data_IF_283048758981
#
_entry.id   IF_283048758981
#
_cell.length_a   1.000
_cell.length_b   1.000
_cell.length_c   1.000
_cell.angle_alpha   90.00
_cell.angle_beta   90.00
_cell.angle_gamma   90.00
#
_symmetry.space_group_name_H-M   'P 1'
#
loop_
_entity.id
_entity.type
_entity.pdbx_description
1 polymer ?
#
# COMPACT_ATOMS: atom_id res chain seq x y z
N UNK A 1 8.60 -0.76 36.72
CA UNK A 1 7.33 -1.84 36.71
C UNK A 1 7.36 -1.74 34.72
N UNK A 2 8.25 -2.36 33.96
CA UNK A 2 8.29 -3.09 32.50
C UNK A 2 8.48 -4.86 32.86
N UNK A 3 7.58 -5.47 32.77
CA UNK A 3 8.02 -6.53 32.91
C UNK A 3 6.97 -7.13 31.85
N UNK A 4 7.83 -7.71 30.64
CA UNK A 4 6.23 -8.58 29.96
C UNK A 4 5.74 -7.32 28.07
N UNK A 5 7.44 -6.85 27.83
CA UNK A 5 7.21 -6.44 26.88
C UNK A 5 6.88 -7.64 25.20
N UNK A 6 5.30 -7.41 24.73
CA UNK A 6 5.74 -8.55 23.57
C UNK A 6 5.85 -7.72 22.42
N UNK A 7 6.39 -8.41 21.40
CA UNK A 7 6.72 -7.64 19.90
C UNK A 7 6.68 -8.69 19.07
N UNK A 8 5.80 -8.44 18.19
CA UNK A 8 5.19 -9.31 16.88
C UNK A 8 6.15 -8.61 15.58
N UNK A 9 6.95 -9.13 14.83
CA UNK A 9 7.21 -8.76 13.64
C UNK A 9 6.43 -9.53 12.49
N UNK A 10 5.88 -9.31 11.61
CA UNK A 10 4.89 -9.75 10.52
C UNK A 10 5.72 -9.34 9.41
N UNK A 11 6.42 -10.62 8.69
CA UNK A 11 7.06 -10.49 7.85
C UNK A 11 6.59 -11.35 6.33
N UNK A 12 6.64 -10.73 4.97
CA UNK A 12 6.13 -11.54 3.94
C UNK A 12 7.46 -12.36 3.49
N UNK A 13 7.17 -13.68 4.22
CA UNK A 13 7.80 -15.06 3.94
C UNK A 13 7.00 -15.65 3.49
N UNK A 14 5.91 -15.83 2.40
CA UNK A 14 5.56 -16.79 1.52
C UNK A 14 4.78 -18.30 2.46
N UNK A 15 4.30 -17.70 3.52
CA UNK A 15 3.13 -18.63 3.74
C UNK A 15 2.25 -18.34 5.08
N UNK A 16 1.23 -18.40 4.30
CA UNK A 16 -0.40 -18.28 4.56
C UNK A 16 -0.92 -18.48 5.98
N UNK A 17 -0.15 -18.34 6.98
CA UNK A 17 0.20 -18.90 8.58
C UNK A 17 -0.76 -17.76 9.70
N UNK A 18 -0.64 -16.64 9.05
CA UNK A 18 -1.07 -15.45 9.64
C UNK A 18 -2.70 -15.01 10.00
N UNK A 19 -2.94 -15.67 9.22
CA UNK A 19 -4.54 -15.64 9.14
C UNK A 19 -5.12 -16.66 9.02
N UNK A 20 -4.89 -17.57 9.36
CA UNK A 20 -5.86 -18.56 9.20
C UNK A 20 -5.13 -19.84 10.00
N UNK A 21 -5.77 -20.37 11.28
CA UNK A 21 -5.46 -21.71 12.09
C UNK A 21 -6.43 -22.69 11.02
N UNK A 22 -5.15 -22.97 10.44
CA UNK A 22 -4.94 -24.57 9.74
C UNK A 22 -4.48 -25.01 10.13
N UNK A 23 -5.27 -25.62 11.17
CA UNK A 23 -4.85 -27.58 11.63
C UNK A 23 -3.85 -28.32 11.19
N UNK A 24 -2.88 -28.29 11.16
CA UNK A 24 -1.71 -29.18 10.19
C UNK A 24 -2.19 -30.22 9.34
N UNK A 25 -2.13 -29.39 8.10
CA UNK A 25 -2.13 -30.60 6.49
C UNK A 25 -0.87 -29.60 5.76
N UNK A 26 0.24 -30.73 5.47
CA UNK A 26 0.99 -30.23 4.65
C UNK A 26 0.16 -29.87 2.98
N UNK A 27 0.65 -29.13 2.46
CA UNK A 27 -0.22 -28.63 1.16
C UNK A 27 1.01 -27.86 0.96
N UNK A 28 1.49 -28.31 0.10
CA UNK A 28 2.22 -28.42 -1.05
C UNK A 28 1.45 -28.20 -2.78
N UNK A 29 0.23 -27.91 -2.62
CA UNK A 29 -0.23 -27.50 -4.20
C UNK A 29 -1.95 -26.71 -3.45
N UNK A 30 -2.57 -25.83 -3.71
CA UNK A 30 -3.23 -25.11 -3.18
C UNK A 30 -3.26 -23.53 -3.49
N UNK A 31 -2.78 -22.81 -4.16
CA UNK A 31 -2.78 -21.52 -4.80
C UNK A 31 -4.07 -21.34 -5.23
N UNK A 32 -4.76 -21.98 -6.12
CA UNK A 32 -6.07 -22.52 -6.74
C UNK A 32 -7.32 -22.65 -5.87
N UNK A 33 -7.02 -22.98 -4.78
CA UNK A 33 -8.47 -23.55 -4.06
C UNK A 33 -8.62 -22.33 -2.98
N UNK A 34 -7.46 -21.33 -3.11
CA UNK A 34 -7.39 -20.31 -1.60
C UNK A 34 -7.96 -19.48 -1.83
N UNK A 35 -8.25 -18.90 -3.28
CA UNK A 35 -8.28 -17.73 -4.17
C UNK A 35 -9.99 -17.89 -4.18
N UNK A 36 -10.71 -19.03 -4.35
CA UNK A 36 -11.98 -19.38 -4.81
C UNK A 36 -12.80 -19.28 -3.46
N UNK A 37 -12.08 -18.63 -1.76
CA UNK A 37 -13.15 -18.70 -0.73
C UNK A 37 -11.93 -17.66 0.23
N UNK A 38 -11.99 -16.63 -0.45
CA UNK A 38 -11.09 -15.61 0.58
C UNK A 38 -12.43 -14.92 0.99
N UNK A 39 -13.44 -14.33 0.63
CA UNK A 39 -14.83 -13.89 1.58
C UNK A 39 -15.43 -14.79 2.34
N UNK A 40 -14.58 -16.06 2.35
CA UNK A 40 -15.06 -17.15 3.79
C UNK A 40 -14.46 -16.97 4.66
N UNK A 41 -12.83 -16.55 4.74
CA UNK A 41 -12.22 -16.57 5.75
C UNK A 41 -12.30 -15.40 6.72
N UNK A 42 -12.67 -15.73 7.87
CA UNK A 42 -12.89 -14.80 8.98
C UNK A 42 -10.97 -14.24 9.69
N UNK A 43 -11.14 -13.11 9.50
CA UNK A 43 -9.63 -12.76 10.84
C UNK A 43 -9.40 -13.15 12.08
N UNK A 44 -9.00 -14.13 12.43
CA UNK A 44 -8.93 -14.45 14.13
C UNK A 44 -7.98 -14.22 14.60
N UNK A 45 -7.24 -12.78 14.43
CA UNK A 45 -5.46 -12.32 14.45
C UNK A 45 -6.02 -11.41 15.85
N UNK A 46 -7.06 -10.87 15.96
CA UNK A 46 -7.64 -9.65 16.90
C UNK A 46 -8.10 -11.00 18.45
N UNK A 47 -8.39 -11.97 18.31
CA UNK A 47 -8.79 -13.19 19.16
C UNK A 47 -7.13 -13.32 19.82
N UNK A 48 -6.38 -13.86 19.16
CA UNK A 48 -5.04 -14.72 19.43
C UNK A 48 -4.13 -13.93 19.81
N UNK A 49 -4.22 -13.13 19.02
CA UNK A 49 -2.42 -12.53 19.11
C UNK A 49 -2.43 -10.76 19.60
N UNK A 50 -3.41 -9.83 19.40
CA UNK A 50 -3.79 -8.77 19.75
C UNK A 50 -3.80 -8.50 21.12
N UNK A 51 -4.62 -8.77 22.37
CA UNK A 51 -4.79 -8.86 23.27
C UNK A 51 -3.18 -9.09 24.19
N UNK A 52 -2.41 -9.74 23.23
CA UNK A 52 -1.31 -10.14 23.90
C UNK A 52 0.12 -9.21 23.79
N UNK A 53 -0.04 -8.52 22.70
CA UNK A 53 0.76 -7.32 22.10
C UNK A 53 0.80 -6.49 22.90
N UNK A 54 2.31 -5.73 22.83
CA UNK A 54 2.15 -4.56 22.94
C UNK A 54 3.54 -3.54 22.03
N UNK A 55 3.60 -4.33 21.14
CA UNK A 55 4.20 -3.63 19.74
C UNK A 55 3.79 -4.51 18.65
N UNK A 56 3.42 -3.91 17.72
CA UNK A 56 3.07 -4.58 16.58
C UNK A 56 4.18 -4.03 15.27
N UNK A 57 5.21 -4.47 14.66
CA UNK A 57 5.84 -4.43 13.46
C UNK A 57 5.08 -5.19 12.15
N UNK A 58 4.34 -4.21 11.20
CA UNK A 58 3.77 -4.69 10.22
C UNK A 58 4.40 -4.85 8.79
N UNK A 59 4.99 -5.70 8.10
CA UNK A 59 5.77 -5.75 7.13
C UNK A 59 4.79 -6.89 5.96
N UNK A 60 3.49 -6.83 5.96
CA UNK A 60 2.77 -7.58 5.32
C UNK A 60 2.40 -7.10 4.14
N UNK A 61 2.48 -7.76 2.75
CA UNK A 61 1.48 -7.63 1.47
C UNK A 61 -0.18 -7.95 1.44
N UNK A 62 -0.98 -6.53 1.22
CA UNK A 62 -1.67 -6.58 1.38
C UNK A 62 -2.47 -6.31 -0.03
N UNK A 63 -3.71 -6.85 -0.11
CA UNK A 63 -4.43 -6.77 -1.03
C UNK A 63 -6.08 -6.32 -0.48
N UNK A 64 -6.89 -5.26 -1.29
CA UNK A 64 -8.50 -5.35 -1.16
C UNK A 64 -9.41 -6.25 -0.94
N UNK A 65 -8.59 -7.86 -1.77
CA UNK A 65 -9.69 -9.15 -1.89
C UNK A 65 -9.55 -9.63 -0.38
N UNK A 66 -8.38 -9.41 0.22
CA UNK A 66 -7.87 -10.03 1.42
C UNK A 66 -9.12 -9.71 2.41
N UNK A 67 -9.59 -10.10 3.95
CA UNK A 67 -9.86 -9.55 4.99
C UNK A 67 -8.94 -8.88 5.69
N UNK A 68 -8.90 -7.76 6.17
CA UNK A 68 -8.41 -6.80 6.95
C UNK A 68 -8.23 -7.57 8.59
N UNK A 69 -7.01 -7.29 9.06
CA UNK A 69 -6.56 -8.67 10.11
C UNK A 69 -6.63 -7.71 11.32
N UNK A 70 -6.69 -6.29 11.42
CA UNK A 70 -7.26 -5.39 12.51
C UNK A 70 -8.09 -4.25 11.73
N UNK A 71 -9.18 -4.53 12.24
CA UNK A 71 -10.65 -3.54 12.10
C UNK A 71 -10.86 -2.69 13.08
N UNK A 72 -11.07 -1.12 12.99
CA UNK A 72 -11.32 -0.41 13.60
C UNK A 72 -12.03 -0.90 15.03
N UNK A 73 -13.26 -1.30 14.88
CA UNK A 73 -14.49 -2.00 15.71
C UNK A 73 -13.39 -3.49 16.30
N UNK A 74 -12.82 -3.90 16.06
CA UNK A 74 -11.93 -5.01 16.47
C UNK A 74 -10.84 -4.37 17.66
N UNK A 75 -10.45 -3.27 16.94
CA UNK A 75 -8.96 -2.79 18.44
C UNK A 75 -10.03 -2.34 19.63
N UNK A 76 -11.43 -1.12 18.57
CA UNK A 76 -12.17 -0.69 19.91
C UNK A 76 -12.55 -1.35 20.94
N UNK A 77 -12.95 -2.76 20.44
CA UNK A 77 -13.51 -3.61 21.20
C UNK A 77 -12.45 -4.13 22.58
N UNK A 78 -11.36 -4.40 21.95
CA UNK A 78 -10.07 -4.77 22.87
C UNK A 78 -10.04 -3.70 23.79
N UNK A 79 -10.08 -2.82 23.97
CA UNK A 79 -9.43 -1.55 24.19
C UNK A 79 -10.77 -1.32 25.25
N UNK A 80 -12.11 -0.95 25.16
CA UNK A 80 -13.06 -1.21 26.20
C UNK A 80 -13.31 -2.23 26.80
N UNK A 81 -12.74 -3.13 26.81
CA UNK A 81 -13.40 -4.67 27.75
C UNK A 81 -11.73 -4.93 28.32
N UNK A 82 -10.90 -3.47 27.93
CA UNK A 82 -9.32 -4.02 28.91
C UNK A 82 -8.60 -5.09 28.48
N UNK A 83 -8.24 -5.26 27.59
CA UNK A 83 -8.26 -6.23 26.80
C UNK A 83 -6.87 -6.19 26.34
N UNK A 84 -6.90 -4.95 25.32
CA UNK A 84 -5.94 -4.23 24.74
C UNK A 84 -4.30 -4.13 25.92
N UNK A 85 -3.02 -4.51 24.90
CA UNK A 85 -1.93 -4.46 25.60
C UNK A 85 -1.24 -3.67 24.60
N UNK A 86 -2.04 -3.64 23.20
CA UNK A 86 -0.95 -2.68 22.34
C UNK A 86 -0.84 -1.25 22.70
N UNK A 87 0.24 -1.01 22.20
CA UNK A 87 1.04 0.66 22.72
C UNK A 87 1.20 1.03 21.13
N UNK A 88 2.21 0.57 20.68
CA UNK A 88 2.55 0.66 19.47
C UNK A 88 2.74 0.15 17.93
N UNK A 89 2.33 0.56 17.02
CA UNK A 89 2.52 -0.34 15.96
C UNK A 89 3.45 0.53 14.61
N UNK A 90 4.49 -0.07 14.00
CA UNK A 90 5.65 0.04 13.43
C UNK A 90 4.34 -0.11 11.84
N UNK A 91 3.89 0.20 10.96
CA UNK A 91 3.94 0.09 9.68
C UNK A 91 4.50 0.29 8.28
N UNK A 92 5.17 -0.52 8.44
CA UNK A 92 6.16 -0.68 6.75
C UNK A 92 5.05 -0.74 5.93
N UNK A 93 4.19 -1.07 6.01
CA UNK A 93 3.36 -1.70 4.24
C UNK A 93 3.07 -0.20 4.11
N UNK A 94 2.82 0.62 4.92
CA UNK A 94 1.61 1.99 4.66
C UNK A 94 0.19 2.26 3.44
N UNK A 95 -0.20 1.42 3.78
CA UNK A 95 -1.47 1.07 3.05
C UNK A 95 -2.77 1.57 3.47
N UNK A 96 -2.86 3.23 3.58
CA UNK A 96 -3.78 3.53 4.21
C UNK A 96 -5.35 2.99 4.21
N UNK A 97 -5.97 3.09 4.85
CA UNK A 97 -7.43 2.09 5.34
C UNK A 97 -6.82 0.76 5.01
N UNK A 98 -5.91 -0.09 5.23
CA UNK A 98 -5.50 -1.36 4.52
C UNK A 98 -5.65 -2.37 5.70
N UNK A 99 -4.32 -3.42 5.52
CA UNK A 99 -4.23 -4.38 6.39
C UNK A 99 -4.95 -4.30 7.73
N UNK A 100 -4.54 -2.98 8.08
CA UNK A 100 -4.62 -2.48 9.72
C UNK A 100 -5.77 -1.02 9.02
N UNK A 101 -6.52 -1.12 9.56
CA UNK A 101 -7.53 0.05 9.07
C UNK A 101 -7.48 1.06 9.73
N UNK A 102 -6.75 1.48 11.32
CA UNK A 102 -6.45 2.46 11.92
C UNK A 102 -5.00 3.73 11.58
N UNK A 103 -4.52 2.56 9.79
CA UNK A 103 -3.49 3.79 9.94
C UNK A 103 -4.76 4.86 8.75
N UNK A 104 -4.78 6.02 9.26
CA UNK A 104 -5.11 6.95 9.02
C UNK A 104 -4.68 8.23 8.52
N UNK A 105 -3.28 8.51 8.25
CA UNK A 105 -2.09 9.04 8.15
C UNK A 105 -1.22 8.70 7.78
N UNK A 106 0.09 9.20 6.97
CA UNK A 106 1.26 9.33 6.49
C UNK A 106 2.14 9.77 7.68
N UNK A 107 3.19 8.92 8.25
CA UNK A 107 3.96 9.93 9.29
C UNK A 107 5.06 10.29 8.46
N UNK A 108 6.42 11.53 8.51
CA UNK A 108 7.23 11.90 8.17
C UNK A 108 8.45 12.10 9.28
N UNK A 109 9.79 12.38 8.77
CA UNK A 109 10.40 12.03 9.65
C UNK A 109 11.00 13.33 10.83
N UNK A 110 10.08 14.55 10.64
CA UNK A 110 9.90 15.58 11.33
C UNK A 110 9.00 15.26 12.28
N UNK A 111 7.90 14.38 11.68
CA UNK A 111 6.75 14.00 12.33
C UNK A 111 6.82 12.06 12.61
N UNK A 112 7.42 11.75 13.03
CA UNK A 112 7.59 10.09 12.69
C UNK A 112 6.47 9.26 13.37
N UNK A 113 5.86 9.86 14.06
CA UNK A 113 4.38 8.97 14.88
C UNK A 113 3.27 10.21 15.25
N UNK A 114 2.60 9.80 15.16
CA UNK A 114 1.01 10.01 15.67
C UNK A 114 0.18 9.20 16.90
N UNK A 115 -0.48 9.13 17.49
CA UNK A 115 -1.44 8.95 17.99
C UNK A 115 -3.17 8.85 17.89
N UNK A 116 -2.98 7.03 18.06
CA UNK A 116 -4.37 6.77 17.49
C UNK A 116 -5.25 6.40 19.00
N UNK A 117 -6.43 7.13 19.16
CA UNK A 117 -7.41 6.67 20.22
C UNK A 117 -9.03 5.70 19.49
N UNK A 118 -8.55 4.11 20.30
CA UNK A 118 -9.62 3.29 19.43
C UNK A 118 -11.09 3.58 20.05
N UNK A 119 -10.92 4.58 21.21
CA UNK A 119 -12.55 4.42 21.70
C UNK A 119 -12.93 5.78 21.16
N UNK A 120 -12.41 7.25 20.20
CA UNK A 120 -13.03 8.20 20.17
C UNK A 120 -12.43 8.34 18.41
N UNK A 121 -12.20 7.44 17.80
CA UNK A 121 -11.46 7.04 16.44
C UNK A 121 -10.26 8.72 16.34
N UNK A 122 -9.94 9.21 17.44
CA UNK A 122 -9.52 10.07 16.95
C UNK A 122 -8.24 10.16 17.14
N UNK A 123 -6.98 10.91 15.85
CA UNK A 123 -5.47 10.90 15.46
C UNK A 123 -5.17 12.22 16.40
N UNK A 124 -4.48 12.75 16.53
CA UNK A 124 -3.37 13.22 17.40
C UNK A 124 -1.90 13.53 17.54
N UNK A 125 -1.10 14.73 16.81
CA UNK A 125 0.24 14.53 16.53
C UNK A 125 1.07 14.71 18.39
N UNK A 126 0.71 14.97 19.37
CA UNK A 126 1.52 15.73 20.43
C UNK A 126 0.97 14.28 21.37
N UNK A 127 1.59 13.83 22.49
CA UNK A 127 1.85 13.15 23.09
C UNK A 127 1.11 13.46 24.51
N UNK A 128 0.16 12.63 24.90
CA UNK A 128 -0.64 12.90 26.24
C UNK A 128 -1.12 11.79 27.05
N UNK A 129 0.08 12.24 28.25
CA UNK A 129 0.49 11.58 29.01
C UNK A 129 -0.81 10.67 30.37
N UNK A 130 -2.39 11.61 29.80
CA UNK A 130 -3.53 11.25 30.46
C UNK A 130 -4.26 10.18 29.47
N UNK A 131 -3.38 10.08 28.73
CA UNK A 131 -4.40 9.37 27.38
C UNK A 131 -3.82 7.72 27.45
N UNK A 132 -4.62 7.01 28.27
CA UNK A 132 -4.24 5.54 28.84
C UNK A 132 -4.62 4.41 27.33
N UNK A 133 -5.73 5.31 26.55
CA UNK A 133 -5.78 3.70 25.53
C UNK A 133 -5.20 4.41 24.30
N UNK A 134 -4.11 5.51 24.00
CA UNK A 134 -3.50 5.89 22.19
C UNK A 134 -2.69 4.52 22.04
N UNK A 135 -2.66 4.40 21.07
CA UNK A 135 -1.56 3.75 20.04
C UNK A 135 -0.63 4.67 19.38
N UNK A 136 0.44 4.61 19.75
CA UNK A 136 2.04 5.20 18.86
C UNK A 136 1.73 4.78 17.54
N UNK A 137 1.85 5.04 16.56
CA UNK A 137 1.43 4.82 15.05
C UNK A 137 2.84 5.42 14.30
N UNK A 138 3.47 4.55 13.65
CA UNK A 138 4.60 5.09 12.62
C UNK A 138 3.82 4.55 11.15
N UNK A 139 4.19 5.10 10.54
CA UNK A 139 3.81 4.91 8.70
C UNK A 139 4.82 6.11 8.23
N UNK A 140 5.52 5.66 7.25
CA UNK A 140 6.77 6.26 6.71
C UNK A 140 6.76 5.39 5.72
N UNK A 141 6.18 5.91 4.31
CA UNK A 141 6.01 5.30 2.81
C UNK A 141 6.90 5.43 2.16
N UNK A 142 8.36 5.76 2.39
CA UNK A 142 9.66 6.04 1.89
C UNK A 142 10.86 5.40 2.81
N UNK A 143 10.53 4.67 3.53
CA UNK A 143 11.63 4.26 4.37
C UNK A 143 12.82 3.81 4.00
N UNK A 144 12.86 3.44 2.71
CA UNK A 144 14.55 3.22 2.28
C UNK A 144 15.67 4.43 1.98
N UNK A 145 14.48 5.80 2.13
CA UNK A 145 15.27 7.08 2.34
C UNK A 145 15.91 7.26 3.57
N UNK A 146 15.69 7.15 4.20
CA UNK A 146 16.33 6.76 5.69
C UNK A 146 17.11 6.19 6.16
N UNK A 147 17.75 5.08 4.75
CA UNK A 147 19.04 4.71 4.79
C UNK A 147 19.65 4.42 3.75
N UNK A 148 19.95 5.91 3.40
CA UNK A 148 19.92 6.10 1.75
C UNK A 148 21.10 5.98 1.33
N UNK A 149 22.30 5.16 2.31
CA UNK A 149 23.58 4.73 1.57
C UNK A 149 23.40 2.95 1.47
N UNK A 150 23.07 2.37 2.32
CA UNK A 150 22.54 0.88 1.86
C UNK A 150 21.37 1.02 0.84
N UNK A 151 20.36 2.03 0.67
CA UNK A 151 19.95 1.99 -0.55
C UNK A 151 19.83 2.38 -1.53
N UNK A 152 20.85 3.36 -1.91
CA UNK A 152 22.04 3.24 -2.70
C UNK A 152 22.79 2.11 -2.92
N UNK A 153 23.43 1.72 -2.45
CA UNK A 153 24.18 0.38 -2.40
C UNK A 153 23.41 -0.97 -3.55
N UNK A 154 22.60 -1.34 -2.38
CA UNK A 154 21.69 -2.02 -3.21
C UNK A 154 20.95 -2.27 -4.23
N UNK A 155 20.09 -0.69 -4.29
CA UNK A 155 19.95 -0.21 -6.09
C UNK A 155 20.86 -0.50 -7.18
N UNK A 156 21.96 -0.32 -6.61
CA UNK A 156 23.20 -0.24 -7.49
C UNK A 156 23.85 -1.50 -7.75
N UNK A 157 23.87 -2.15 -6.70
CA UNK A 157 24.51 -3.65 -7.24
C UNK A 157 23.24 -4.08 -8.05
N UNK A 158 21.98 -3.62 -7.78
CA UNK A 158 20.94 -4.63 -9.21
C UNK A 158 20.60 -3.96 -10.20
N UNK A 159 20.98 -2.02 -10.27
CA UNK A 159 21.03 -2.07 -11.40
C UNK A 159 22.20 -2.41 -12.54
N UNK A 160 23.22 -2.49 -11.43
CA UNK A 160 24.70 -3.43 -12.26
C UNK A 160 25.14 -4.23 -13.50
N UNK A 161 23.68 -4.83 -12.75
CA UNK A 161 23.56 -6.78 -13.86
C UNK A 161 23.13 -5.95 -15.65
N UNK A 162 21.99 -5.11 -14.96
CA UNK A 162 21.08 -4.51 -16.38
C UNK A 162 21.55 -3.46 -17.06
N UNK A 163 22.48 -2.60 -16.86
CA UNK A 163 23.37 -1.48 -17.78
C UNK A 163 23.69 -2.00 -18.80
N UNK A 164 24.42 -3.20 -19.04
CA UNK A 164 25.20 -3.83 -20.04
C UNK A 164 23.89 -4.42 -21.40
N UNK A 165 22.51 -4.90 -20.66
CA UNK A 165 21.49 -5.01 -21.97
C UNK A 165 21.28 -3.58 -22.29
N UNK A 166 20.77 -2.37 -21.76
CA UNK A 166 20.40 -1.29 -21.84
C UNK A 166 21.65 -1.08 -22.96
N UNK A 167 22.85 -0.67 -22.37
CA UNK A 167 23.64 -0.37 -23.16
C UNK A 167 23.65 -0.62 -24.84
N UNK A 168 23.70 -2.35 -24.76
CA UNK A 168 23.66 -2.95 -26.07
C UNK A 168 22.23 -2.74 -26.77
N UNK A 169 21.37 -2.75 -26.52
CA UNK A 169 20.07 -2.78 -26.94
C UNK A 169 20.12 -1.17 -27.61
N UNK A 170 19.06 -1.51 -28.82
CA UNK A 170 18.68 -0.59 -30.13
C UNK A 170 17.49 0.24 -29.85
N UNK A 171 17.53 1.38 -29.34
CA UNK A 171 15.94 1.96 -29.14
C UNK A 171 15.25 2.83 -30.36
N UNK A 172 15.66 2.19 -31.73
CA UNK A 172 15.06 2.83 -32.60
C UNK A 172 14.23 1.48 -33.46
N UNK A 173 14.80 0.36 -32.55
CA UNK A 173 13.92 -1.49 -33.24
C UNK A 173 12.11 -1.13 -32.42
N UNK A 174 11.40 -1.84 -32.93
CA UNK A 174 10.64 -2.64 -32.16
C UNK A 174 11.07 -3.81 -30.91
N UNK A 175 10.49 -3.39 -29.81
CA UNK A 175 11.02 -3.80 -28.48
C UNK A 175 11.37 -5.32 -28.71
N UNK A 176 10.72 -6.00 -29.15
CA UNK A 176 10.97 -7.58 -29.55
C UNK A 176 12.32 -7.74 -30.20
N UNK A 177 12.37 -6.92 -31.07
CA UNK A 177 13.88 -6.82 -31.97
C UNK A 177 14.94 -5.69 -31.45
N UNK A 178 14.62 -5.31 -30.04
CA UNK A 178 15.60 -4.08 -29.44
C UNK A 178 16.87 -4.70 -29.15
N UNK A 179 16.95 -6.09 -28.71
CA UNK A 179 17.85 -6.75 -28.01
C UNK A 179 18.02 -6.73 -26.63
N UNK A 180 16.70 -6.34 -25.95
CA UNK A 180 16.79 -6.45 -24.49
C UNK A 180 15.95 -8.15 -24.11
N UNK A 181 16.53 -8.35 -23.19
CA UNK A 181 15.75 -9.35 -22.68
C UNK A 181 14.97 -9.36 -22.65
N UNK A 182 13.55 -10.46 -22.32
CA UNK A 182 12.61 -10.41 -21.93
C UNK A 182 11.75 -9.89 -20.81
N UNK A 183 12.34 -9.47 -19.94
CA UNK A 183 12.48 -9.22 -18.30
C UNK A 183 12.05 -7.77 -18.96
N UNK A 184 13.35 -7.42 -19.44
CA UNK A 184 13.72 -5.57 -19.56
C UNK A 184 12.30 -5.40 -20.45
N UNK A 185 11.90 -6.11 -22.03
CA UNK A 185 10.98 -5.91 -22.18
C UNK A 185 9.66 -5.79 -21.44
N UNK A 186 9.64 -6.27 -21.21
CA UNK A 186 7.88 -7.09 -20.19
C UNK A 186 7.95 -5.24 -19.11
N UNK A 187 9.14 -4.94 -18.87
CA UNK A 187 9.41 -3.62 -17.95
C UNK A 187 9.55 -2.36 -18.37
N UNK A 188 9.62 -2.67 -19.62
CA UNK A 188 9.29 -1.15 -21.13
C UNK A 188 8.05 -0.76 -20.76
N UNK A 189 7.90 0.45 -20.07
CA UNK A 189 6.13 1.14 -20.20
C UNK A 189 5.95 1.59 -21.52
N UNK A 190 7.23 2.13 -22.14
CA UNK A 190 7.05 3.41 -23.38
C UNK A 190 8.50 2.80 -24.26
N UNK A 191 7.67 3.29 -25.32
CA UNK A 191 9.22 2.96 -26.97
C UNK A 191 8.06 4.55 -27.35
N UNK A 192 9.42 4.86 -28.27
CA UNK A 192 9.13 6.04 -29.09
C UNK A 192 8.04 7.13 -28.90
N UNK A 193 8.00 7.03 -27.69
CA UNK A 193 6.57 8.31 -26.94
C UNK A 193 5.25 7.60 -26.73
N UNK A 194 5.25 6.04 -27.37
CA UNK A 194 3.92 5.98 -26.69
C UNK A 194 3.82 4.42 -26.10
N UNK A 195 2.87 4.02 -25.13
CA UNK A 195 2.16 2.83 -24.70
C UNK A 195 3.22 1.73 -25.19
N UNK A 196 3.56 0.98 -24.42
CA UNK A 196 4.10 -0.40 -25.00
C UNK A 196 2.48 -0.91 -25.09
N UNK A 197 2.21 -2.35 -25.49
CA UNK A 197 0.67 -3.06 -25.58
C UNK A 197 0.85 -3.50 -24.16
N UNK A 198 1.08 -3.63 -23.12
CA UNK A 198 1.17 -4.05 -21.86
C UNK A 198 1.00 -3.26 -21.12
N UNK A 199 0.71 -1.90 -21.37
CA UNK A 199 0.87 -0.70 -20.64
C UNK A 199 -0.34 0.11 -21.28
N UNK A 200 -0.94 -0.10 -22.54
CA UNK A 200 -1.83 0.84 -22.75
C UNK A 200 -3.09 0.80 -21.98
N UNK A 201 -3.52 0.16 -21.01
CA UNK A 201 -4.44 0.07 -20.20
C UNK A 201 -4.69 2.04 -19.26
N UNK A 202 -2.92 2.19 -19.55
CA UNK A 202 -2.47 3.23 -18.30
C UNK A 202 -3.98 4.93 -19.38
N UNK A 203 -3.76 4.60 -20.40
CA UNK A 203 -4.71 5.84 -21.71
C UNK A 203 -6.23 5.40 -20.92
N UNK A 204 -6.65 4.73 -20.65
CA UNK A 204 -8.10 4.43 -19.94
C UNK A 204 -8.20 4.75 -18.73
N UNK A 205 -7.50 4.37 -18.21
CA UNK A 205 -7.08 4.95 -16.93
C UNK A 205 -7.39 6.24 -16.43
N UNK A 206 -6.08 7.26 -17.09
CA UNK A 206 -6.51 8.17 -17.44
C UNK A 206 -7.28 8.96 -17.37
N UNK A 207 -8.11 8.47 -18.50
CA UNK A 207 -9.09 9.43 -18.75
C UNK A 207 -10.38 9.07 -17.76
N UNK A 208 -10.41 8.01 -17.09
CA UNK A 208 -11.52 7.62 -15.84
C UNK A 208 -10.72 9.04 -15.04
N UNK A 209 -9.49 9.04 -14.60
CA UNK A 209 -9.13 9.89 -13.68
C UNK A 209 -9.27 11.69 -13.85
N UNK A 210 -8.92 11.94 -15.17
CA UNK A 210 -9.46 13.12 -15.56
C UNK A 210 -10.98 13.73 -16.10
N UNK A 211 -11.99 12.47 -15.77
CA UNK A 211 -13.42 12.82 -15.88
C UNK A 211 -13.46 13.53 -14.40
N UNK A 212 -14.16 14.93 -14.17
CA UNK A 212 -14.39 15.61 -13.13
C UNK A 212 -16.37 15.35 -12.65
N UNK A 213 -16.61 14.52 -13.43
CA UNK A 213 -18.47 13.78 -13.56
C UNK A 213 -18.19 12.88 -12.46
N UNK A 214 -18.51 12.49 -11.30
CA UNK A 214 -18.68 11.68 -10.68
C UNK A 214 -19.32 10.70 -11.30
N UNK A 215 -20.27 10.53 -11.69
CA UNK A 215 -21.55 9.43 -12.12
C UNK A 215 -20.62 8.63 -13.31
N UNK A 216 -20.26 9.70 -14.35
CA UNK A 216 -19.92 9.26 -15.68
C UNK A 216 -18.05 8.59 -14.88
N UNK A 217 -17.50 9.12 -14.02
CA UNK A 217 -16.25 8.42 -13.60
C UNK A 217 -16.97 7.04 -13.42
N UNK A 218 -17.71 6.78 -12.11
CA UNK A 218 -18.14 5.36 -11.62
C UNK A 218 -18.47 4.48 -12.84
N UNK A 219 -19.16 4.84 -14.06
CA UNK A 219 -19.42 4.48 -15.03
C UNK A 219 -18.35 3.52 -16.04
N UNK A 220 -17.59 4.35 -16.07
CA UNK A 220 -16.67 4.24 -17.03
C UNK A 220 -15.61 3.27 -16.02
N UNK A 221 -15.33 3.51 -14.63
CA UNK A 221 -14.53 2.20 -13.73
C UNK A 221 -15.53 1.08 -13.50
N UNK A 222 -16.73 0.82 -13.79
CA UNK A 222 -17.33 -0.52 -13.51
C UNK A 222 -17.41 -0.79 -15.11
N UNK A 223 -17.14 -0.18 -16.35
CA UNK A 223 -16.93 -1.06 -17.07
C UNK A 223 -15.81 -0.92 -17.50
N UNK A 224 -14.50 -0.42 -17.50
CA UNK A 224 -13.42 -0.95 -17.08
C UNK A 224 -13.02 -2.19 -16.61
N UNK A 225 -13.29 -2.48 -15.52
CA UNK A 225 -13.33 -3.81 -14.43
C UNK A 225 -13.49 -4.58 -14.78
N UNK A 226 -15.19 -4.38 -15.65
CA UNK A 226 -16.39 -5.54 -16.03
C UNK A 226 -15.55 -6.05 -16.89
N UNK A 227 -14.96 -5.44 -18.00
CA UNK A 227 -14.65 -5.77 -19.05
C UNK A 227 -12.83 -6.76 -19.43
N UNK A 228 -12.18 -6.24 -18.26
CA UNK A 228 -11.08 -7.00 -17.89
C UNK A 228 -11.05 -8.13 -17.24
N UNK A 229 -12.72 -8.31 -16.45
CA UNK A 229 -12.91 -9.78 -15.60
C UNK A 229 -13.51 -10.67 -17.13
N UNK A 230 -14.49 -10.15 -17.97
CA UNK A 230 -14.70 -11.30 -18.98
C UNK A 230 -13.60 -11.62 -20.22
N UNK A 231 -12.52 -10.45 -20.19
CA UNK A 231 -11.43 -10.57 -20.91
C UNK A 231 -10.56 -11.75 -20.31
N UNK A 232 -10.47 -12.35 -19.21
CA UNK A 232 -9.78 -12.86 -18.08
C UNK A 232 -10.55 -14.37 -18.19
N UNK A 233 -11.78 -14.46 -18.90
CA UNK A 233 -12.54 -15.38 -18.47
C UNK A 233 -12.47 -16.21 -19.78
N UNK A 234 -12.28 -15.78 -21.25
CA UNK A 234 -11.52 -16.16 -22.32
C UNK A 234 -10.53 -17.06 -22.07
N UNK A 235 -9.67 -16.17 -21.82
CA UNK A 235 -8.06 -16.75 -21.64
C UNK A 235 -7.61 -17.17 -20.04
N UNK A 236 -8.22 -18.66 -19.67
CA UNK A 236 -7.89 -19.40 -19.22
C UNK A 236 -6.49 -19.47 -18.84
N UNK A 237 -6.24 -19.01 -17.23
CA UNK A 237 -4.20 -19.68 -16.52
C UNK A 237 -3.32 -17.73 -16.87
N UNK A 238 -3.51 -16.98 -16.22
CA UNK A 238 -2.61 -16.32 -15.57
C UNK A 238 -3.78 -14.83 -14.68
N UNK A 239 -3.20 -14.77 -12.88
CA UNK A 239 -2.97 -13.67 -12.72
C UNK A 239 -4.17 -13.11 -12.37
N UNK A 240 -5.54 -13.27 -11.38
CA UNK A 240 -6.14 -12.83 -10.87
C UNK A 240 -5.98 -11.60 -9.87
N UNK A 241 -5.88 -10.37 -9.97
CA UNK A 241 -6.21 -8.81 -9.89
C UNK A 241 -7.51 -8.57 -9.81
N UNK A 242 -8.71 -8.88 -8.81
CA UNK A 242 -9.82 -8.85 -9.03
C UNK A 242 -10.36 -7.86 -7.76
N UNK A 243 -10.44 -6.44 -8.15
CA UNK A 243 -11.30 -5.68 -7.19
C UNK A 243 -12.83 -6.69 -6.45
N UNK A 244 -13.25 -6.79 -4.98
CA UNK A 244 -14.54 -6.53 -5.40
C UNK A 244 -15.66 -6.57 -5.34
N UNK A 245 -16.13 -7.40 -5.87
CA UNK A 245 -17.71 -6.84 -6.06
C UNK A 245 -18.67 -6.55 -5.22
N UNK A 246 -18.54 -6.83 -3.73
CA UNK A 246 -19.64 -6.44 -2.56
C UNK A 246 -19.54 -5.38 -2.62
N UNK A 247 -18.44 -4.46 -3.19
CA UNK A 247 -19.11 -2.90 -2.84
C UNK A 247 -19.83 -1.96 -3.85
N UNK A 248 -19.94 -3.06 -5.26
CA UNK A 248 -20.80 -2.33 -5.73
C UNK A 248 -22.27 -2.42 -5.45
N UNK A 249 -22.78 -3.51 -4.33
CA UNK A 249 -24.02 -3.66 -3.79
C UNK A 249 -24.25 -2.30 -2.90
N UNK A 250 -23.12 -2.26 -2.15
CA UNK A 250 -23.52 -1.49 -1.00
C UNK A 250 -23.70 0.37 -1.39
N UNK A 251 -23.12 0.09 -2.44
CA UNK A 251 -23.61 1.42 -3.00
C UNK A 251 -24.81 2.05 -3.52
N UNK A 252 -25.93 0.66 -4.05
CA UNK A 252 -26.83 1.06 -4.82
C UNK A 252 -27.82 1.02 -3.42
N UNK A 253 -27.65 0.88 -2.41
CA UNK A 253 -28.38 1.10 -1.38
C UNK A 253 -29.04 2.46 -0.80
N UNK A 254 -28.30 3.25 -0.94
CA UNK A 254 -28.01 4.53 -0.20
C UNK A 254 -27.71 5.68 -1.35
N UNK A 255 -29.69 6.66 -1.62
CA UNK A 255 -29.35 7.26 -1.96
C UNK A 255 -28.17 8.85 -1.90
N UNK A 256 -27.21 8.89 -2.87
CA UNK A 256 -25.84 9.56 -2.70
C UNK A 256 -26.25 11.32 -2.46
N UNK A 257 -26.76 11.72 -1.40
CA UNK A 257 -26.86 13.05 -1.15
C UNK A 257 -25.15 13.62 -0.89
N UNK A 258 -24.84 14.95 -1.74
CA UNK A 258 -23.44 14.87 -1.72
C UNK A 258 -23.40 16.33 -0.99
N UNK A 259 -23.05 16.03 0.60
CA UNK A 259 -22.37 16.91 1.00
C UNK A 259 -21.25 18.21 0.57
N UNK A 260 -22.37 19.61 0.54
CA UNK A 260 -21.34 20.52 -0.03
C UNK A 260 -20.54 20.87 0.50
N UNK A 261 -19.58 20.30 1.66
CA UNK A 261 -18.47 21.15 2.21
C UNK A 261 -17.31 20.22 2.50
N UNK A 262 -17.51 19.34 1.55
CA UNK A 262 -15.77 18.23 1.96
C UNK A 262 -15.04 18.51 0.41
N UNK A 263 -14.68 19.53 -0.05
CA UNK A 263 -13.65 19.85 -1.10
C UNK A 263 -12.05 19.03 -0.11
N UNK A 264 -11.68 17.90 -0.56
CA UNK A 264 -10.65 17.16 -0.62
C UNK A 264 -10.22 17.33 -1.71
N UNK A 265 -9.86 18.46 -1.87
CA UNK A 265 -8.46 18.30 -3.18
C UNK A 265 -7.33 17.92 -3.12
N UNK A 266 -6.98 16.79 -3.45
CA UNK A 266 -5.98 15.89 -3.51
C UNK A 266 -4.98 16.55 -4.47
N UNK A 267 -4.17 17.68 -3.87
CA UNK A 267 -3.62 18.78 -4.81
C UNK A 267 -1.77 17.86 -4.84
N UNK A 268 -1.23 17.13 -5.90
CA UNK A 268 -0.32 16.32 -5.77
C UNK A 268 0.87 17.48 -6.31
N UNK A 269 -0.06 18.82 -6.93
CA UNK A 269 1.08 19.89 -7.55
C UNK A 269 1.87 20.88 -6.95
N UNK A 270 1.01 21.18 -6.13
CA UNK A 270 2.18 22.39 -4.87
C UNK A 270 3.29 21.77 -4.41
N UNK A 271 3.13 20.34 -3.94
CA UNK A 271 4.74 20.54 -3.63
C UNK A 271 6.04 20.32 -4.33
N UNK A 272 5.43 20.58 -5.63
CA UNK A 272 6.37 20.72 -7.08
C UNK A 272 6.92 21.69 -7.63
N UNK A 273 5.86 22.59 -7.51
CA UNK A 273 6.28 24.02 -7.31
C UNK A 273 6.70 24.94 -6.31
N UNK A 274 6.84 24.46 -4.63
CA UNK A 274 7.41 25.12 -4.34
C UNK A 274 9.10 24.46 -3.73
N UNK A 275 9.26 22.78 -4.18
CA UNK A 275 10.42 22.57 -4.10
C UNK A 275 11.31 23.26 -5.40
N UNK A 276 10.43 23.78 -6.34
CA UNK A 276 11.20 24.58 -7.23
C UNK A 276 11.98 26.26 -7.07
N UNK A 277 10.81 26.46 -6.23
CA UNK A 277 11.25 28.16 -5.75
C UNK A 277 11.81 28.24 -4.84
N UNK A 278 12.66 26.74 -3.88
CA UNK A 278 13.42 27.33 -2.83
C UNK A 278 14.83 26.89 -3.51
N UNK A 279 14.91 26.16 -4.61
CA UNK A 279 16.21 25.68 -5.35
C UNK A 279 16.63 26.73 -6.34
N UNK A 280 15.79 27.81 -6.16
CA UNK A 280 16.36 29.06 -7.25
C UNK A 280 16.70 30.17 -5.90
N UNK A 281 17.32 30.30 -4.85
CA UNK A 281 17.24 31.19 -3.89
C UNK A 281 18.48 31.18 -3.40
N UNK A 282 19.29 30.20 -3.13
CA UNK A 282 20.33 30.23 -2.38
C UNK A 282 21.55 28.84 -3.01
N UNK A 283 22.05 29.92 -4.02
CA UNK A 283 23.82 29.33 -4.08
C UNK A 283 24.54 29.70 -3.20
N UNK A 284 24.73 28.96 -1.95
CA UNK A 284 25.69 29.02 -1.24
C UNK A 284 26.72 28.36 -1.73
N UNK A 285 27.84 29.06 -2.01
CA UNK A 285 29.29 28.43 -2.31
C UNK A 285 29.88 27.92 -0.86
N UNK A 286 30.29 26.59 -0.66
CA UNK A 286 31.16 25.78 0.46
C UNK A 286 32.18 25.48 -0.39
N UNK A 287 33.07 26.20 -0.70
CA UNK A 287 34.57 25.96 -0.79
C UNK A 287 35.12 24.77 0.56
N UNK A 288 35.35 23.49 0.12
CA UNK A 288 35.92 22.45 0.88
C UNK A 288 37.24 22.60 0.66
N UNK A 289 38.13 23.17 1.54
CA UNK A 289 39.63 22.82 1.62
C UNK A 289 40.03 21.97 2.12
N UNK A 290 40.62 20.87 1.67
CA UNK A 290 41.38 19.46 2.31
C UNK A 290 42.67 19.94 2.43
N UNK A 291 42.90 19.79 4.10
CA UNK A 291 44.57 19.73 5.10
C UNK A 291 43.93 18.25 5.37
#
# INVERSE_FOLDING_TARGET
MIQNIKILYMFVHLRLHILLDINMICIKNLHHKIIMKIHQIEPIFHQIYLPYLTILVNDIYWEYKFPRYITDTQIQELVESGNSRLQAVCDVTCDLEGSIQFLKKFTNPDHPVYYYNPITQSIHDEFDFQSQNDIMYMSIDFLPSQMPYEASMDFGKALRDIVPYLAYSDPNKPLEESGLPQFLQNATVTLHGQLTSKFEYINELRKINETENDHQKFKMITSYYSNKINANKDNTIADNKSFPQQQISELNAQEYQPDRNSHISYNRQTNVEETRKINNQQTFDVQIQIQ
#
